data_IF_521252322521
#
_entry.id   IF_521252322521
#
_cell.length_a   1.000
_cell.length_b   1.000
_cell.length_c   1.000
_cell.angle_alpha   90.00
_cell.angle_beta   90.00
_cell.angle_gamma   90.00
#
_symmetry.space_group_name_H-M   'P 1'
#
loop_
_entity.id
_entity.type
_entity.pdbx_description
1 polymer ?
#
# COMPACT_ATOMS: atom_id res chain seq x y z
N UNK A 1 -15.43 -4.31 -14.40
CA UNK A 1 -15.39 -3.17 -13.76
C UNK A 1 -13.95 -2.49 -14.43
N UNK A 2 -13.52 -2.13 -15.61
CA UNK A 2 -12.46 -1.86 -15.90
C UNK A 2 -12.68 -1.18 -17.58
N UNK A 3 -12.91 0.37 -17.77
CA UNK A 3 -12.63 0.50 -19.07
C UNK A 3 -11.80 1.85 -19.05
N UNK A 4 -11.15 2.36 -18.43
CA UNK A 4 -10.15 3.10 -18.04
C UNK A 4 -9.32 3.11 -19.50
N UNK A 5 -9.40 3.20 -20.81
CA UNK A 5 -7.88 3.70 -21.54
C UNK A 5 -7.47 4.60 -20.76
N UNK A 6 -6.29 4.25 -20.63
CA UNK A 6 -4.95 5.06 -19.92
C UNK A 6 -4.50 6.20 -20.87
N UNK A 7 -4.85 7.61 -20.02
CA UNK A 7 -5.24 9.04 -20.91
C UNK A 7 -3.75 8.91 -21.57
N UNK A 8 -3.72 9.67 -22.40
CA UNK A 8 -2.19 9.87 -22.89
C UNK A 8 -1.55 10.69 -22.40
N UNK A 9 -1.40 11.72 -21.44
CA UNK A 9 -0.89 12.45 -20.60
C UNK A 9 0.10 10.94 -19.70
N UNK A 10 -0.91 10.32 -19.60
CA UNK A 10 -0.26 8.78 -18.05
C UNK A 10 0.77 8.47 -18.89
N UNK A 11 0.64 7.80 -20.52
CA UNK A 11 1.03 7.44 -21.42
C UNK A 11 2.59 8.06 -20.85
N UNK A 12 2.74 9.59 -21.99
CA UNK A 12 4.21 9.98 -21.65
C UNK A 12 4.59 10.21 -20.61
N UNK A 13 3.62 10.12 -18.99
CA UNK A 13 4.58 10.40 -18.04
C UNK A 13 5.37 8.86 -17.47
N UNK A 14 4.94 8.20 -18.16
CA UNK A 14 5.18 6.73 -17.91
C UNK A 14 6.49 6.63 -18.85
N UNK A 15 6.74 7.12 -19.78
CA UNK A 15 7.69 6.75 -21.31
C UNK A 15 8.44 7.34 -20.75
N UNK A 16 8.08 8.93 -19.79
CA UNK A 16 9.28 10.11 -19.34
C UNK A 16 9.98 9.57 -18.03
N UNK A 17 8.99 9.14 -16.98
CA UNK A 17 9.90 8.41 -16.06
C UNK A 17 10.86 7.16 -16.17
N UNK A 18 10.03 6.27 -17.16
CA UNK A 18 10.87 4.73 -17.20
C UNK A 18 12.37 5.07 -18.20
N UNK A 19 12.07 5.88 -19.01
CA UNK A 19 13.17 6.88 -19.67
C UNK A 19 14.19 7.29 -18.90
N UNK A 20 13.81 7.94 -18.05
CA UNK A 20 14.93 8.83 -16.94
C UNK A 20 15.07 7.75 -16.48
N UNK A 21 14.69 6.94 -15.58
CA UNK A 21 15.42 6.17 -14.61
C UNK A 21 16.16 5.04 -15.31
N UNK A 22 15.76 5.09 -16.34
CA UNK A 22 17.00 4.15 -17.45
C UNK A 22 18.16 5.32 -17.72
N UNK A 23 17.74 6.34 -18.11
CA UNK A 23 19.20 7.28 -18.58
C UNK A 23 19.82 7.13 -17.14
N UNK A 24 19.37 7.46 -16.09
CA UNK A 24 20.23 7.53 -14.43
C UNK A 24 20.40 6.23 -14.40
N UNK A 25 20.19 4.94 -14.69
CA UNK A 25 21.11 4.08 -14.63
C UNK A 25 22.34 3.82 -15.47
N UNK A 26 21.87 4.11 -17.00
CA UNK A 26 22.95 3.97 -17.78
C UNK A 26 23.94 5.46 -17.85
N UNK A 27 23.69 6.10 -16.99
CA UNK A 27 24.76 7.29 -16.46
C UNK A 27 24.80 7.10 -15.24
N UNK A 28 24.97 6.55 -14.01
CA UNK A 28 25.25 6.02 -13.01
C UNK A 28 26.74 5.51 -12.83
N UNK A 29 26.91 4.79 -13.89
CA UNK A 29 28.43 3.72 -14.05
C UNK A 29 29.81 5.00 -14.43
N UNK A 30 29.49 6.18 -15.11
CA UNK A 30 29.93 7.30 -15.37
C UNK A 30 30.46 8.24 -14.43
N UNK A 31 29.82 8.23 -13.42
CA UNK A 31 29.83 9.08 -12.87
C UNK A 31 30.51 8.34 -10.90
N UNK A 32 30.44 7.12 -11.13
CA UNK A 32 31.30 6.47 -10.04
C UNK A 32 32.13 5.55 -9.92
N UNK A 33 32.49 5.26 -11.47
CA UNK A 33 33.14 4.02 -11.64
C UNK A 33 34.32 4.60 -12.80
N UNK A 34 34.26 5.06 -13.80
CA UNK A 34 35.06 4.86 -14.67
C UNK A 34 34.92 4.38 -15.72
N UNK A 35 33.76 3.38 -15.82
CA UNK A 35 33.62 2.30 -16.63
C UNK A 35 32.81 2.59 -18.10
N UNK A 36 33.43 2.28 -19.33
CA UNK A 36 32.73 2.44 -20.30
C UNK A 36 30.84 2.33 -20.27
N UNK A 37 30.29 3.21 -21.24
CA UNK A 37 29.11 3.51 -21.22
C UNK A 37 27.87 2.12 -21.41
N UNK A 38 26.94 1.72 -20.48
CA UNK A 38 25.57 0.77 -20.94
C UNK A 38 24.85 1.30 -22.01
N UNK A 39 26.08 1.14 -23.42
CA UNK A 39 24.83 1.91 -24.54
C UNK A 39 23.70 1.22 -24.26
N UNK A 40 23.63 0.45 -24.15
CA UNK A 40 22.00 -0.69 -24.27
C UNK A 40 21.15 0.17 -23.43
N UNK A 41 21.90 0.80 -22.29
CA UNK A 41 20.07 1.27 -21.60
C UNK A 41 20.35 2.33 -21.56
N UNK A 42 21.48 3.86 -21.97
CA UNK A 42 21.29 4.50 -22.83
C UNK A 42 20.08 4.96 -24.10
N UNK A 43 20.73 3.54 -24.91
CA UNK A 43 19.90 3.60 -26.18
C UNK A 43 18.35 2.97 -25.53
N UNK A 44 18.04 2.31 -25.16
CA UNK A 44 16.70 1.93 -23.94
C UNK A 44 16.01 2.82 -23.86
N UNK A 45 16.65 3.78 -23.49
CA UNK A 45 16.37 4.87 -21.84
C UNK A 45 15.80 6.06 -23.55
N UNK A 46 16.85 6.36 -23.91
CA UNK A 46 16.36 7.49 -25.26
C UNK A 46 14.78 6.83 -25.86
N UNK A 47 15.35 5.28 -26.36
CA UNK A 47 14.47 5.21 -27.34
C UNK A 47 12.59 5.05 -26.38
N UNK A 48 12.83 5.01 -25.23
CA UNK A 48 11.74 4.95 -24.79
C UNK A 48 11.04 6.29 -24.55
N UNK A 49 11.92 7.24 -23.91
CA UNK A 49 11.51 9.03 -24.44
C UNK A 49 10.77 9.03 -24.89
N UNK A 50 11.70 8.76 -26.39
CA UNK A 50 11.26 9.49 -27.46
C UNK A 50 10.15 8.83 -28.18
N UNK A 51 9.91 7.50 -28.12
CA UNK A 51 8.61 6.51 -28.02
C UNK A 51 7.36 6.86 -27.56
N UNK A 52 7.86 7.41 -25.66
CA UNK A 52 6.93 8.15 -25.24
C UNK A 52 6.30 9.55 -25.45
N UNK A 53 6.99 9.95 -25.96
CA UNK A 53 7.09 11.53 -26.35
C UNK A 53 6.28 11.74 -27.80
N UNK A 54 6.90 10.86 -28.59
CA UNK A 54 5.98 10.87 -30.09
C UNK A 54 4.54 9.94 -30.43
N UNK A 55 4.36 8.89 -29.91
CA UNK A 55 4.00 7.70 -30.29
C UNK A 55 3.65 7.11 -28.94
N UNK A 56 2.16 8.04 -27.73
CA UNK A 56 2.40 6.82 -26.92
C UNK A 56 1.73 5.67 -26.82
N UNK A 57 0.64 5.34 -27.45
CA UNK A 57 -0.44 4.40 -28.26
C UNK A 57 0.60 3.68 -28.00
N UNK A 58 1.33 3.28 -28.79
CA UNK A 58 2.17 2.31 -28.74
C UNK A 58 2.92 1.66 -27.30
N UNK A 59 3.05 2.33 -26.07
CA UNK A 59 3.20 2.28 -24.53
C UNK A 59 2.16 2.08 -24.01
N UNK A 60 0.85 1.81 -24.58
CA UNK A 60 -0.64 1.30 -24.00
C UNK A 60 -0.70 0.06 -23.84
N UNK A 61 -0.12 -1.03 -24.23
CA UNK A 61 -0.27 -2.57 -23.65
C UNK A 61 0.91 -2.55 -22.82
N UNK A 62 2.41 -2.15 -23.28
CA UNK A 62 3.51 -2.05 -21.61
C UNK A 62 2.75 -1.94 -20.45
N UNK A 63 2.69 0.13 -20.42
CA UNK A 63 1.87 0.79 -19.33
C UNK A 63 0.68 -0.06 -18.30
N UNK A 64 -0.13 -0.91 -19.40
CA UNK A 64 -1.16 -2.01 -18.95
C UNK A 64 -0.59 -3.26 -17.75
N UNK A 65 0.35 -3.38 -18.73
CA UNK A 65 0.97 -5.20 -17.88
C UNK A 65 1.81 -4.54 -16.51
N UNK A 66 2.52 -3.34 -17.12
CA UNK A 66 3.67 -2.71 -15.75
C UNK A 66 2.14 -2.34 -14.92
N UNK A 67 1.05 -1.49 -14.69
CA UNK A 67 -0.29 -1.38 -13.82
C UNK A 67 -0.71 -2.20 -13.22
N UNK A 68 -0.68 -3.53 -13.95
CA UNK A 68 -1.04 -4.55 -13.07
C UNK A 68 -0.68 -5.61 -12.73
N UNK A 69 1.02 -5.07 -12.70
CA UNK A 69 1.98 -5.70 -12.07
C UNK A 69 2.04 -4.87 -10.53
N UNK A 70 1.94 -3.53 -10.87
CA UNK A 70 1.75 -2.74 -9.76
C UNK A 70 0.53 -2.78 -8.52
N UNK A 71 -0.46 -3.52 -9.46
CA UNK A 71 -1.75 -3.61 -8.39
C UNK A 71 -1.41 -4.61 -7.91
N UNK A 72 -0.59 -5.89 -7.97
CA UNK A 72 -0.51 -7.42 -7.33
C UNK A 72 0.81 -6.61 -6.20
N UNK A 73 1.27 -6.00 -6.59
CA UNK A 73 2.54 -5.57 -5.69
C UNK A 73 2.08 -4.43 -4.43
N UNK A 74 1.24 -3.95 -5.04
CA UNK A 74 0.11 -2.64 -3.69
C UNK A 74 -0.53 -3.25 -2.95
N UNK A 75 -1.17 -4.69 -3.23
CA UNK A 75 -2.07 -5.61 -2.48
C UNK A 75 -1.21 -6.29 -1.64
N UNK A 76 -0.11 -7.24 -2.23
CA UNK A 76 0.84 -7.84 -1.54
C UNK A 76 1.37 -7.05 -0.19
N UNK A 77 1.82 -5.38 -0.38
CA UNK A 77 2.56 -4.16 0.64
C UNK A 77 1.51 -4.27 1.37
N UNK A 78 0.67 -4.05 0.97
CA UNK A 78 -0.46 -3.60 1.96
C UNK A 78 -0.74 -4.83 2.75
N UNK A 79 -0.89 -6.10 2.51
CA UNK A 79 -1.35 -7.13 3.32
C UNK A 79 0.44 -7.53 4.41
N UNK A 80 1.33 -7.37 3.82
CA UNK A 80 2.64 -7.30 4.50
C UNK A 80 2.73 -6.30 5.41
N UNK A 81 2.52 -5.22 5.09
CA UNK A 81 2.41 -4.02 5.88
C UNK A 81 1.62 -3.76 7.14
N UNK A 82 0.33 -4.63 6.87
CA UNK A 82 -0.64 -4.61 7.90
C UNK A 82 -0.12 -5.98 8.95
N UNK A 83 0.14 -6.91 8.45
CA UNK A 83 0.91 -8.15 8.99
C UNK A 83 1.68 -7.88 9.77
N UNK A 84 2.69 -6.72 9.71
CA UNK A 84 3.61 -6.12 10.39
C UNK A 84 3.78 -5.54 11.63
N UNK A 85 2.56 -4.54 11.56
CA UNK A 85 1.43 -4.13 11.97
C UNK A 85 0.92 -4.77 13.20
N UNK A 86 -0.07 -5.76 12.72
CA UNK A 86 -0.68 -6.84 13.67
C UNK A 86 0.33 -7.45 14.34
N UNK A 87 0.85 -7.91 13.92
CA UNK A 87 1.86 -8.72 14.86
C UNK A 87 2.86 -8.32 15.22
N UNK A 88 4.11 -7.24 15.15
CA UNK A 88 4.62 -6.88 15.66
C UNK A 88 4.40 -5.90 16.51
N UNK A 89 2.95 -5.26 16.93
CA UNK A 89 2.89 -4.21 17.75
C UNK A 89 1.38 -4.48 18.54
N UNK A 90 0.54 -4.69 17.95
CA UNK A 90 -0.74 -5.06 18.34
C UNK A 90 -1.29 -6.38 18.98
N UNK A 91 -0.30 -7.75 18.77
CA UNK A 91 -0.10 -9.00 19.45
C UNK A 91 0.85 -8.38 20.67
N UNK A 92 1.66 -8.28 20.20
CA UNK A 92 2.24 -8.15 21.48
C UNK A 92 1.52 -7.66 22.66
N UNK A 93 1.20 -6.12 22.19
CA UNK A 93 0.72 -5.34 23.33
C UNK A 93 -0.82 -6.19 24.03
N UNK A 94 -1.11 -6.75 23.25
CA UNK A 94 -2.21 -7.88 23.48
C UNK A 94 -1.69 -8.65 24.17
N UNK A 95 -0.36 -9.60 24.22
CA UNK A 95 0.07 -10.73 25.20
C UNK A 95 0.32 -9.76 26.50
N UNK A 96 0.73 -8.86 26.39
CA UNK A 96 1.35 -7.97 27.80
C UNK A 96 -0.05 -7.78 28.27
N UNK A 97 -1.22 -7.19 27.65
CA UNK A 97 -2.16 -6.86 28.95
C UNK A 97 -2.67 -8.01 29.39
N UNK A 98 -2.98 -9.19 28.44
CA UNK A 98 -3.53 -11.04 29.23
C UNK A 98 -2.62 -11.40 30.48
N UNK A 99 -0.91 -10.96 29.72
CA UNK A 99 0.00 -11.54 31.23
C UNK A 99 0.32 -10.11 33.11
N UNK A 100 -0.51 -9.39 32.41
CA UNK A 100 -1.22 -8.38 33.53
C UNK A 100 -2.07 -8.54 33.97
N UNK A 101 -2.94 -9.60 33.58
CA UNK A 101 -4.28 -9.82 33.85
C UNK A 101 -5.73 -9.18 33.79
N UNK A 102 -5.20 -8.02 32.90
CA UNK A 102 -6.33 -6.65 32.42
C UNK A 102 -7.29 -7.63 31.17
N UNK A 103 -8.08 -7.93 31.91
CA UNK A 103 -9.35 -8.73 30.88
C UNK A 103 -10.29 -7.53 31.06
N UNK A 104 -9.79 -6.73 29.72
CA UNK A 104 -10.63 -5.49 28.95
C UNK A 104 -11.89 -5.51 28.95
N UNK A 105 -12.27 -6.86 28.18
CA UNK A 105 -13.46 -7.54 28.01
C UNK A 105 -14.31 -8.24 28.95
N UNK A 106 -13.87 -8.86 30.19
CA UNK A 106 -14.67 -9.23 31.16
C UNK A 106 -14.92 -10.83 30.18
N UNK A 107 -14.24 -11.56 29.30
CA UNK A 107 -14.12 -12.23 28.63
C UNK A 107 -14.18 -13.95 29.69
N UNK A 108 -13.47 -13.60 30.46
CA UNK A 108 -13.21 -15.11 31.12
C UNK A 108 -14.64 -15.47 31.95
N UNK A 109 -14.84 -16.98 31.11
CA UNK A 109 -15.63 -17.78 31.76
C UNK A 109 -15.85 -17.53 33.46
N UNK A 110 -16.58 -16.67 34.29
CA UNK A 110 -16.95 -16.94 35.10
C UNK A 110 -17.83 -18.42 35.55
N UNK A 111 -17.21 -19.52 35.53
CA UNK A 111 -17.89 -20.97 36.06
C UNK A 111 -18.73 -20.82 37.41
N UNK A 112 -19.18 -19.93 38.09
CA UNK A 112 -19.69 -19.71 39.18
C UNK A 112 -20.98 -18.28 38.68
N UNK A 113 -21.27 -17.94 37.21
CA UNK A 113 -21.87 -16.99 36.52
C UNK A 113 -23.42 -18.06 36.06
N UNK A 114 -24.38 -17.77 36.24
CA UNK A 114 -25.56 -17.91 35.74
C UNK A 114 -25.95 -16.95 34.39
N UNK A 115 -25.37 -16.03 34.28
CA UNK A 115 -25.51 -15.16 32.91
C UNK A 115 -24.74 -14.08 32.63
N UNK A 116 -24.07 -13.80 31.49
CA UNK A 116 -23.25 -12.65 31.45
C UNK A 116 -23.83 -11.37 31.08
N UNK A 117 -25.00 -11.27 31.90
CA UNK A 117 -25.77 -9.84 31.56
C UNK A 117 -24.59 -9.02 32.58
N UNK A 118 -24.56 -7.55 32.27
CA UNK A 118 -24.17 -6.56 32.87
C UNK A 118 -25.66 -5.75 33.30
N UNK A 119 -26.05 -5.89 34.50
CA UNK A 119 -27.13 -5.40 34.95
C UNK A 119 -27.13 -3.66 35.10
N UNK A 120 -27.51 -3.01 33.88
CA UNK A 120 -27.52 -1.56 34.03
C UNK A 120 -28.49 -0.94 34.91
N UNK A 121 -27.77 -0.22 35.94
CA UNK A 121 -29.21 0.42 36.71
C UNK A 121 -29.66 1.63 36.06
N UNK A 122 -31.02 1.64 36.08
CA UNK A 122 -32.00 2.33 35.52
C UNK A 122 -31.35 3.56 35.37
N UNK A 123 -30.94 4.57 34.47
CA UNK A 123 -30.88 6.00 34.63
C UNK A 123 -32.25 7.11 34.65
N UNK A 124 -31.49 8.18 35.81
CA UNK A 124 -32.74 9.17 36.26
C UNK A 124 -33.54 9.64 35.12
N UNK A 125 -34.92 9.72 35.24
CA UNK A 125 -35.79 10.14 34.15
C UNK A 125 -35.52 11.65 33.69
N UNK A 126 -34.59 12.23 34.51
CA UNK A 126 -34.08 13.86 33.94
C UNK A 126 -33.07 13.71 32.89
N UNK A 127 -32.53 12.12 32.51
CA UNK A 127 -31.69 12.20 31.51
C UNK A 127 -32.13 12.01 29.92
N UNK A 128 -33.64 12.11 29.77
CA UNK A 128 -34.43 12.00 28.64
C UNK A 128 -34.74 14.00 28.58
N UNK A 129 -34.57 14.65 29.23
CA UNK A 129 -35.41 16.24 28.94
C UNK A 129 -34.35 16.71 27.91
N UNK A 130 -33.26 16.31 26.85
CA UNK A 130 -33.35 16.85 25.96
C UNK A 130 -32.57 15.90 24.69
N UNK A 131 -33.55 15.22 24.16
CA UNK A 131 -33.29 14.19 23.34
C UNK A 131 -33.59 14.36 21.71
N UNK A 132 -33.77 15.70 21.70
CA UNK A 132 -34.04 16.20 20.15
C UNK A 132 -33.32 17.55 20.01
#
# INVERSE_FOLDING_TARGET
MMGHSATHKELRQFGLLVGGVFLVIGLWPLVFRSEPFRLWAICLGGLLMIVGAILPRALAPIHRAWMWIGHILGWVNTRILLSIVFYGLITPIGIIFRLMGKDAMRQAYAQDSQTYRVTRQPRPRSHMKYQF
#
